data_IF_622287427368
#
_entry.id   IF_622287427368
#
_cell.length_a   1.000
_cell.length_b   1.000
_cell.length_c   1.000
_cell.angle_alpha   90.00
_cell.angle_beta   90.00
_cell.angle_gamma   90.00
#
_symmetry.space_group_name_H-M   'P 1'
#
loop_
_entity.id
_entity.type
_entity.pdbx_description
1 polymer ?
#
# COMPACT_ATOMS: atom_id res chain seq x y z
N UNK A 1 -13.83 -16.32 -9.07
CA UNK A 1 -12.34 -15.81 -8.85
C UNK A 1 -12.14 -15.51 -10.09
N UNK A 2 -12.17 -14.22 -10.78
CA UNK A 2 -11.47 -14.32 -12.34
C UNK A 2 -10.12 -13.30 -12.03
N UNK A 3 -9.63 -12.69 -11.15
CA UNK A 3 -8.13 -12.38 -11.28
C UNK A 3 -7.45 -13.13 -11.09
N UNK A 4 -7.28 -13.49 -10.02
CA UNK A 4 -6.20 -14.82 -9.01
C UNK A 4 -6.19 -15.91 -10.25
N UNK A 5 -7.50 -15.84 -11.01
CA UNK A 5 -6.78 -17.19 -12.28
C UNK A 5 -6.79 -16.97 -13.19
N UNK A 6 -6.28 -14.92 -13.52
CA UNK A 6 -5.55 -14.79 -14.95
C UNK A 6 -4.89 -14.25 -14.58
N UNK A 7 -4.42 -13.95 -13.16
CA UNK A 7 -2.89 -13.32 -12.61
C UNK A 7 -1.63 -13.97 -13.49
N UNK A 8 -0.78 -13.60 -14.47
CA UNK A 8 0.15 -13.39 -14.71
C UNK A 8 1.14 -14.21 -13.76
N UNK A 9 2.34 -15.08 -14.54
CA UNK A 9 3.10 -16.04 -13.41
C UNK A 9 4.21 -14.46 -13.28
N UNK A 10 4.93 -14.76 -12.47
CA UNK A 10 6.10 -13.70 -12.35
C UNK A 10 7.54 -14.49 -11.53
N UNK A 11 8.32 -13.91 -12.35
CA UNK A 11 9.90 -14.27 -12.13
C UNK A 11 10.34 -14.20 -10.62
N UNK A 12 9.74 -13.37 -9.96
CA UNK A 12 9.92 -13.43 -8.32
C UNK A 12 9.33 -12.18 -7.50
N UNK A 13 9.65 -12.49 -5.95
CA UNK A 13 8.54 -11.54 -5.59
C UNK A 13 8.26 -9.97 -5.59
N UNK A 14 8.83 -9.56 -6.14
CA UNK A 14 9.02 -7.93 -6.31
C UNK A 14 7.39 -7.89 -7.28
N UNK A 15 7.74 -8.83 -8.58
CA UNK A 15 7.14 -8.47 -9.41
C UNK A 15 5.62 -8.97 -9.48
N UNK A 16 5.66 -10.37 -8.30
CA UNK A 16 4.50 -10.50 -7.83
C UNK A 16 3.75 -10.07 -6.94
N UNK A 17 4.63 -8.98 -6.02
CA UNK A 17 4.05 -8.24 -5.19
C UNK A 17 3.57 -6.88 -6.36
N UNK A 18 4.06 -6.30 -7.48
CA UNK A 18 3.37 -5.76 -8.49
C UNK A 18 2.08 -6.24 -9.49
N UNK A 19 2.15 -7.40 -9.61
CA UNK A 19 0.86 -8.17 -9.84
C UNK A 19 -0.10 -7.94 -8.83
N UNK A 20 0.41 -8.30 -7.77
CA UNK A 20 -1.02 -8.43 -6.61
C UNK A 20 -1.47 -7.23 -6.66
N UNK A 21 -1.17 -5.97 -6.60
CA UNK A 21 -1.38 -4.54 -6.38
C UNK A 21 -2.57 -4.14 -7.67
N UNK A 22 -1.71 -4.80 -8.93
CA UNK A 22 -2.92 -4.31 -10.33
C UNK A 22 -4.26 -5.28 -9.94
N UNK A 23 -3.98 -6.82 -9.25
CA UNK A 23 -5.58 -7.70 -8.75
C UNK A 23 -5.96 -6.48 -7.89
N UNK A 24 -5.72 -6.40 -6.81
CA UNK A 24 -6.16 -5.49 -5.58
C UNK A 24 -6.83 -3.78 -5.87
N UNK A 25 -6.29 -3.31 -6.90
CA UNK A 25 -6.28 -1.81 -7.34
C UNK A 25 -7.89 -2.01 -7.80
N UNK A 26 -8.42 -2.94 -8.41
CA UNK A 26 -9.95 -3.46 -8.61
C UNK A 26 -10.87 -3.49 -7.90
N UNK A 27 -10.33 -3.71 -7.03
CA UNK A 27 -10.75 -3.80 -5.43
C UNK A 27 -10.79 -2.71 -4.20
N UNK A 28 -10.45 -1.70 -5.00
CA UNK A 28 -10.32 -0.26 -4.23
C UNK A 28 -11.38 0.52 -4.00
N UNK A 29 -12.25 1.01 -2.63
CA UNK A 29 -13.60 1.11 -2.88
C UNK A 29 -13.78 2.78 -2.44
N UNK A 30 -13.99 3.56 -3.32
CA UNK A 30 -14.29 5.21 -3.23
C UNK A 30 -15.24 5.49 -2.06
N UNK A 31 -14.96 6.74 -1.20
CA UNK A 31 -15.83 7.12 -0.49
C UNK A 31 -17.36 6.91 -0.76
N UNK A 32 -17.97 7.12 -1.87
CA UNK A 32 -19.59 7.23 -2.19
C UNK A 32 -19.68 5.77 -2.61
N UNK A 33 -19.18 4.67 -2.57
CA UNK A 33 -19.54 3.55 -2.60
C UNK A 33 -19.00 2.75 -1.46
N UNK A 34 -19.15 2.98 -0.37
CA UNK A 34 -18.81 2.58 0.61
C UNK A 34 -20.07 2.64 1.79
N UNK A 35 -20.23 1.78 2.44
CA UNK A 35 -21.74 1.50 3.89
C UNK A 35 -21.08 1.92 4.89
N UNK A 36 -21.10 2.80 5.59
CA UNK A 36 -20.68 3.47 6.80
C UNK A 36 -21.67 4.07 7.48
N UNK A 37 -21.87 4.45 8.76
CA UNK A 37 -23.05 4.47 9.78
C UNK A 37 -23.32 6.32 9.05
N UNK A 38 -24.51 6.71 9.16
CA UNK A 38 -24.81 8.00 8.53
C UNK A 38 -24.27 8.80 9.67
N UNK A 39 -23.62 8.58 10.39
CA UNK A 39 -23.43 9.93 11.76
C UNK A 39 -21.80 9.68 11.57
N UNK A 40 -20.84 9.19 10.54
CA UNK A 40 -19.70 9.23 10.93
C UNK A 40 -18.63 10.36 9.88
N UNK A 41 -18.20 11.39 10.78
CA UNK A 41 -17.43 12.18 10.45
C UNK A 41 -16.45 11.98 9.29
N UNK A 42 -16.40 11.63 8.16
CA UNK A 42 -15.71 10.77 7.03
C UNK A 42 -15.04 11.91 6.25
N UNK A 43 -14.56 13.26 7.03
CA UNK A 43 -13.83 14.51 6.17
C UNK A 43 -12.49 14.32 6.12
N UNK A 44 -11.95 13.41 7.04
CA UNK A 44 -10.38 13.29 6.77
C UNK A 44 -10.15 12.43 6.46
N UNK A 45 -11.08 11.22 5.41
CA UNK A 45 -10.71 10.43 4.83
C UNK A 45 -11.29 10.45 2.94
N UNK A 46 -10.36 9.81 2.97
CA UNK A 46 -10.23 9.87 0.91
C UNK A 46 -10.89 8.53 -0.07
N UNK A 47 -10.90 7.46 0.69
CA UNK A 47 -11.16 6.38 0.08
C UNK A 47 -11.97 5.31 1.69
N UNK A 48 -12.58 4.73 0.89
CA UNK A 48 -13.08 3.46 2.25
C UNK A 48 -12.12 2.14 2.37
N UNK A 49 -11.49 1.98 0.98
CA UNK A 49 -10.02 1.43 1.05
C UNK A 49 -9.00 2.16 1.95
N UNK A 50 -8.63 2.35 3.10
CA UNK A 50 -7.35 2.94 3.57
C UNK A 50 -6.21 2.61 3.63
N UNK A 51 -6.09 1.63 3.62
CA UNK A 51 -4.57 0.97 2.88
C UNK A 51 -4.79 -0.61 2.62
N UNK A 52 -3.53 -0.66 1.16
CA UNK A 52 -3.03 -2.25 1.00
C UNK A 52 -2.06 -2.57 1.12
N UNK A 53 -2.18 -4.21 1.33
CA UNK A 53 -0.82 -4.53 2.05
C UNK A 53 -0.26 -5.84 1.06
N UNK A 54 1.22 -5.84 0.73
CA UNK A 54 1.70 -7.02 -0.15
C UNK A 54 2.49 -7.71 1.49
N UNK A 55 2.85 -9.27 1.26
CA UNK A 55 3.46 -9.50 2.37
C UNK A 55 4.47 -10.89 1.20
N UNK A 56 5.69 -10.26 1.09
CA UNK A 56 6.41 -11.37 0.75
C UNK A 56 7.45 -12.05 1.47
N UNK A 57 6.55 -13.46 1.69
CA UNK A 57 6.81 -14.72 2.69
C UNK A 57 8.38 -14.96 2.26
N UNK A 58 8.85 -15.03 0.69
CA UNK A 58 9.77 -15.64 1.14
C UNK A 58 11.15 -14.68 0.69
N UNK A 59 11.35 -13.49 0.41
CA UNK A 59 11.78 -12.64 0.54
C UNK A 59 11.34 -11.60 2.06
N UNK A 60 10.45 -11.79 2.63
CA UNK A 60 10.68 -11.46 4.03
C UNK A 60 10.45 -10.03 4.36
N UNK A 61 9.65 -9.62 3.18
CA UNK A 61 9.24 -8.26 3.09
C UNK A 61 8.05 -7.89 3.46
N UNK A 62 7.27 -6.28 3.81
CA UNK A 62 5.86 -6.30 3.54
C UNK A 62 6.21 -4.68 3.08
N UNK A 63 5.36 -5.35 1.65
CA UNK A 63 4.91 -3.36 0.91
C UNK A 63 3.74 -3.19 1.60
N UNK A 64 3.21 -1.88 1.11
CA UNK A 64 1.85 -1.01 1.31
C UNK A 64 2.09 0.38 0.33
N UNK A 65 0.71 0.66 0.68
CA UNK A 65 0.63 1.84 -0.10
C UNK A 65 -0.76 2.14 0.41
N UNK A 66 -0.81 3.98 0.98
CA UNK A 66 -2.41 4.47 1.73
C UNK A 66 -3.47 5.13 0.75
N UNK A 67 -4.45 5.35 1.36
CA UNK A 67 -5.46 6.19 0.67
C UNK A 67 -4.70 7.41 0.23
N UNK A 68 -3.52 7.88 1.18
CA UNK A 68 -3.03 9.46 1.28
C UNK A 68 -2.03 9.34 0.27
N UNK A 69 -1.33 7.98 0.04
CA UNK A 69 0.01 7.97 -0.83
C UNK A 69 -0.27 6.69 -1.39
N UNK A 70 0.01 6.75 -2.73
CA UNK A 70 -0.06 5.70 -3.68
C UNK A 70 2.20 5.31 -3.83
N UNK A 71 2.42 5.83 -3.39
CA UNK A 71 4.09 5.53 -3.37
C UNK A 71 4.20 4.23 -2.64
N UNK A 72 4.61 2.63 -3.25
CA UNK A 72 4.95 1.46 -2.26
C UNK A 72 5.77 1.93 -1.69
N UNK A 73 5.91 1.91 -0.09
CA UNK A 73 6.52 1.40 0.72
C UNK A 73 6.91 0.20 1.16
N UNK A 74 8.18 -0.20 1.66
CA UNK A 74 8.84 -1.41 2.35
C UNK A 74 9.42 -1.41 3.62
N UNK A 75 8.92 -2.55 4.11
CA UNK A 75 9.82 -2.86 5.09
C UNK A 75 10.40 -4.15 5.05
N UNK A 76 11.77 -4.41 5.00
CA UNK A 76 12.35 -5.74 4.94
C UNK A 76 13.18 -6.03 6.57
N UNK A 77 12.70 -7.26 6.30
CA UNK A 77 12.29 -8.43 7.57
C UNK A 77 13.78 -8.52 7.97
N UNK A 78 14.64 -8.88 6.82
CA UNK A 78 15.69 -8.97 7.32
C UNK A 78 17.28 -8.13 7.86
N UNK A 79 17.12 -6.65 7.25
CA UNK A 79 17.41 -5.74 8.27
C UNK A 79 17.13 -5.60 9.52
N UNK A 80 16.03 -6.87 10.08
CA UNK A 80 15.76 -6.42 11.25
C UNK A 80 16.57 -7.39 12.27
N UNK A 81 17.17 -7.05 13.46
CA UNK A 81 17.84 -7.96 14.28
C UNK A 81 16.58 -7.78 15.70
N UNK A 82 15.94 -9.06 15.41
CA UNK A 82 14.47 -9.09 16.84
C UNK A 82 14.96 -9.77 18.25
N UNK A 83 16.42 -10.19 17.93
CA UNK A 83 17.18 -10.36 19.42
C UNK A 83 17.33 -9.28 20.01
N UNK A 84 17.88 -7.90 19.38
CA UNK A 84 17.98 -6.59 20.07
C UNK A 84 16.95 -5.82 20.29
N UNK A 85 15.94 -6.05 19.17
CA UNK A 85 14.32 -5.21 19.56
C UNK A 85 13.60 -5.75 20.57
N UNK A 86 14.14 -5.34 22.08
CA UNK A 86 13.57 -5.35 23.54
C UNK A 86 12.21 -4.85 23.24
N UNK A 87 11.49 -3.73 22.57
CA UNK A 87 10.54 -3.05 23.14
C UNK A 87 9.48 -2.87 21.28
N UNK A 88 8.19 -2.89 21.73
CA UNK A 88 7.75 -2.65 19.98
C UNK A 88 7.89 -1.63 19.47
N UNK A 89 8.00 -1.70 18.29
CA UNK A 89 8.36 -0.49 17.78
C UNK A 89 7.12 -0.05 16.71
N UNK A 90 6.80 1.07 16.77
CA UNK A 90 5.63 1.82 16.03
C UNK A 90 5.76 2.91 14.94
N UNK A 91 5.52 2.60 14.09
CA UNK A 91 5.77 3.84 12.82
C UNK A 91 4.39 4.33 12.49
N UNK A 92 4.00 5.13 12.27
CA UNK A 92 2.82 5.71 11.49
C UNK A 92 3.30 5.32 9.85
N UNK A 93 1.54 5.61 9.22
CA UNK A 93 1.74 4.35 7.77
C UNK A 93 2.20 5.74 6.99
N UNK A 94 1.46 7.38 7.22
CA UNK A 94 1.67 8.66 6.46
C UNK A 94 2.83 9.27 7.64
N UNK A 95 3.90 9.26 7.29
CA UNK A 95 4.27 10.43 7.92
C UNK A 95 3.35 12.24 7.81
N UNK A 96 3.06 12.03 6.69
CA UNK A 96 2.42 13.33 6.72
C UNK A 96 1.32 12.90 4.78
N UNK A 97 -0.11 12.96 5.81
CA UNK A 97 -1.11 12.37 4.77
C UNK A 97 -1.46 12.97 3.44
N UNK A 98 -0.29 13.13 2.50
CA UNK A 98 0.39 13.75 1.46
C UNK A 98 0.50 12.61 0.12
N UNK A 99 0.18 12.55 -1.14
CA UNK A 99 0.32 12.17 -2.57
C UNK A 99 1.84 12.63 -2.31
N UNK A 100 2.81 11.33 -2.71
CA UNK A 100 3.94 11.80 -3.28
C UNK A 100 3.99 12.00 -4.92
N UNK A 101 4.05 13.50 -5.34
CA UNK A 101 4.13 14.12 -6.50
C UNK A 101 5.81 14.11 -6.91
N UNK A 102 5.88 13.44 -7.61
CA UNK A 102 7.32 14.09 -8.54
C UNK A 102 7.09 15.31 -9.55
N UNK A 103 7.81 16.05 -9.34
CA UNK A 103 7.29 17.10 -10.29
C UNK A 103 8.70 17.13 -11.74
N UNK A 104 7.53 16.59 -13.07
CA UNK A 104 8.67 16.08 -13.97
C UNK A 104 8.72 17.89 -14.69
N UNK A 105 7.82 18.69 -14.83
CA UNK A 105 8.03 19.86 -15.65
C UNK A 105 9.64 20.59 -16.16
N UNK A 106 9.67 20.45 -17.79
CA UNK A 106 11.01 20.40 -18.37
C UNK A 106 10.65 22.28 -17.67
N UNK A 107 12.06 22.66 -17.81
CA UNK A 107 12.44 24.18 -17.73
C UNK A 107 12.47 24.54 -19.67
N UNK A 108 11.91 24.93 -20.07
CA UNK A 108 11.55 26.01 -21.30
C UNK A 108 12.08 26.76 -21.08
N UNK A 109 13.62 27.30 -21.01
CA UNK A 109 14.00 28.77 -21.07
C UNK A 109 14.69 28.87 -22.90
#
# INVERSE_FOLDING_TARGET
MAFSQTARATDDGYETMYELFRVLDNFNVPLGAAEGPEDDDNSDMRSATIWTTAQDLTNKVIYYHTQHNRQVRKIDLNQLDFEKISEMQTFPFDVNKEQNIEDRTPDLV
#
